data_IF_819354531170
#
_entry.id   IF_819354531170
#
_cell.length_a   1.000
_cell.length_b   1.000
_cell.length_c   1.000
_cell.angle_alpha   90.00
_cell.angle_beta   90.00
_cell.angle_gamma   90.00
#
_symmetry.space_group_name_H-M   'P 1'
#
loop_
_entity.id
_entity.type
_entity.pdbx_description
1 polymer ?
#
# COMPACT_ATOMS: atom_id res chain seq x y z
N UNK A 1 10.29 -43.72 -70.41
CA UNK A 1 11.52 -43.19 -71.04
C UNK A 1 11.94 -42.19 -70.16
N UNK A 2 12.90 -41.67 -69.01
CA UNK A 2 13.93 -42.51 -68.33
C UNK A 2 13.57 -41.57 -66.95
N UNK A 3 13.67 -42.70 -66.04
CA UNK A 3 14.39 -43.48 -65.11
C UNK A 3 15.73 -42.32 -64.42
N UNK A 4 15.33 -42.57 -62.93
CA UNK A 4 16.74 -42.84 -61.81
C UNK A 4 17.21 -41.39 -61.69
N UNK A 5 17.93 -41.19 -60.70
CA UNK A 5 18.56 -41.92 -59.32
C UNK A 5 18.15 -41.05 -57.77
N UNK A 6 18.26 -41.84 -56.95
CA UNK A 6 18.06 -41.72 -55.49
C UNK A 6 19.57 -41.54 -55.10
N UNK A 7 19.95 -40.61 -54.24
CA UNK A 7 21.19 -41.15 -53.46
C UNK A 7 20.38 -41.44 -51.70
N UNK A 8 21.71 -42.46 -51.23
CA UNK A 8 21.47 -43.35 -50.10
C UNK A 8 21.80 -42.85 -48.74
N UNK A 9 20.92 -43.45 -47.66
CA UNK A 9 21.07 -43.10 -46.27
C UNK A 9 22.61 -43.97 -45.79
N UNK A 10 23.18 -42.71 -44.78
CA UNK A 10 24.45 -44.00 -43.99
C UNK A 10 23.91 -43.03 -42.72
N UNK A 11 23.95 -44.28 -42.15
CA UNK A 11 23.87 -44.20 -40.49
C UNK A 11 24.79 -43.05 -39.87
N UNK A 12 23.57 -42.42 -38.40
CA UNK A 12 24.12 -42.09 -36.90
C UNK A 12 23.27 -42.92 -36.34
N UNK A 13 23.41 -43.68 -35.31
CA UNK A 13 22.64 -44.18 -34.50
C UNK A 13 23.03 -43.45 -33.11
N UNK A 14 22.12 -43.10 -32.35
CA UNK A 14 21.99 -43.12 -31.02
C UNK A 14 20.98 -42.19 -30.28
N UNK A 15 20.08 -42.25 -29.24
CA UNK A 15 19.97 -43.06 -28.36
C UNK A 15 18.48 -43.26 -27.70
N UNK A 16 18.15 -44.25 -28.01
CA UNK A 16 16.28 -44.19 -27.33
C UNK A 16 16.53 -44.73 -25.96
N UNK A 17 16.71 -43.47 -24.96
CA UNK A 17 16.76 -43.86 -23.42
C UNK A 17 15.69 -44.22 -23.03
N UNK A 18 15.67 -45.54 -21.86
CA UNK A 18 14.83 -45.82 -21.37
C UNK A 18 14.55 -44.42 -20.67
N UNK A 19 13.15 -44.35 -20.73
CA UNK A 19 12.58 -42.99 -19.42
C UNK A 19 12.40 -43.06 -18.46
N UNK A 20 12.37 -44.89 -17.83
CA UNK A 20 12.34 -44.95 -16.87
C UNK A 20 14.00 -44.88 -16.10
N UNK A 21 14.93 -45.24 -16.51
CA UNK A 21 16.63 -44.96 -16.31
C UNK A 21 16.83 -43.67 -15.82
N UNK A 22 16.21 -42.92 -16.99
CA UNK A 22 16.18 -40.73 -16.66
C UNK A 22 15.78 -40.90 -15.53
N UNK A 23 14.38 -41.38 -15.35
CA UNK A 23 13.87 -41.02 -13.50
C UNK A 23 14.72 -40.98 -12.96
N UNK A 24 15.05 -42.50 -12.95
CA UNK A 24 15.68 -43.39 -11.76
C UNK A 24 17.61 -42.22 -11.26
N UNK A 25 17.70 -41.93 -12.32
CA UNK A 25 19.16 -41.29 -12.15
C UNK A 25 18.52 -39.74 -11.79
N UNK A 26 17.25 -38.84 -11.87
CA UNK A 26 16.89 -37.73 -11.62
C UNK A 26 16.95 -37.37 -10.04
N UNK A 27 15.83 -38.78 -9.81
CA UNK A 27 15.69 -39.30 -8.37
C UNK A 27 16.82 -39.10 -7.49
N UNK A 28 17.90 -40.06 -8.14
CA UNK A 28 18.86 -40.29 -7.40
C UNK A 28 19.90 -39.14 -7.18
N UNK A 29 19.88 -37.94 -8.03
CA UNK A 29 20.78 -36.92 -7.93
C UNK A 29 19.46 -36.12 -7.12
N UNK A 30 18.67 -35.93 -7.47
CA UNK A 30 17.70 -35.49 -6.23
C UNK A 30 17.95 -35.82 -4.77
N UNK A 31 18.10 -36.58 -4.11
CA UNK A 31 18.04 -37.27 -3.04
C UNK A 31 19.81 -36.93 -2.60
N UNK A 32 20.69 -37.19 -3.54
CA UNK A 32 22.47 -36.68 -3.10
C UNK A 32 21.91 -35.92 -2.91
N UNK A 33 21.33 -34.32 -3.56
CA UNK A 33 21.32 -32.74 -3.52
C UNK A 33 21.03 -32.77 -1.38
N UNK A 34 19.44 -33.27 -1.46
CA UNK A 34 18.75 -32.87 -0.22
C UNK A 34 19.66 -33.88 0.76
N UNK A 35 20.71 -34.91 0.44
CA UNK A 35 21.58 -35.49 1.45
C UNK A 35 22.70 -34.04 1.64
N UNK A 36 23.08 -33.78 0.98
CA UNK A 36 24.02 -32.49 1.31
C UNK A 36 23.74 -31.34 2.23
N UNK A 37 22.59 -30.84 2.30
CA UNK A 37 21.78 -29.60 2.62
C UNK A 37 21.14 -30.48 3.88
N UNK A 38 21.17 -31.70 4.20
CA UNK A 38 20.84 -32.09 5.87
C UNK A 38 22.03 -32.54 6.29
N UNK A 39 22.92 -33.04 6.05
CA UNK A 39 24.24 -33.00 6.60
C UNK A 39 25.36 -32.19 6.92
N UNK A 40 24.99 -30.89 6.37
CA UNK A 40 25.64 -29.79 6.47
C UNK A 40 25.38 -28.68 7.79
N UNK A 41 25.51 -29.42 8.78
CA UNK A 41 24.92 -28.51 10.29
C UNK A 41 26.33 -29.42 11.50
N UNK A 42 27.27 -29.08 11.19
CA UNK A 42 28.25 -29.49 12.15
C UNK A 42 29.24 -27.49 12.71
N UNK A 43 29.24 -27.57 13.76
CA UNK A 43 30.02 -26.22 14.09
C UNK A 43 31.22 -26.36 14.23
N UNK A 44 32.35 -25.52 13.32
CA UNK A 44 33.62 -25.70 13.63
C UNK A 44 34.32 -24.95 14.81
N UNK A 45 34.31 -25.29 15.64
CA UNK A 45 35.27 -24.58 17.23
C UNK A 45 36.60 -24.67 16.44
N UNK A 46 37.22 -23.03 16.41
CA UNK A 46 38.29 -23.25 16.34
C UNK A 46 38.76 -22.44 18.09
N UNK A 47 39.61 -23.59 18.69
CA UNK A 47 40.11 -22.81 20.34
C UNK A 47 41.48 -22.29 20.22
N UNK A 48 41.56 -21.03 20.30
CA UNK A 48 42.89 -20.16 20.77
C UNK A 48 42.66 -19.90 22.44
N UNK A 49 44.10 -19.63 22.73
CA UNK A 49 43.50 -19.41 24.21
C UNK A 49 43.81 -17.96 24.80
N UNK A 50 42.92 -17.71 26.20
CA UNK A 50 43.48 -17.05 26.90
C UNK A 50 43.35 -15.77 27.01
N UNK A 51 42.36 -14.62 27.20
CA UNK A 51 42.49 -13.65 28.26
C UNK A 51 41.38 -13.33 28.90
N UNK A 52 41.31 -13.62 30.09
CA UNK A 52 39.68 -13.28 31.02
C UNK A 52 39.25 -11.85 31.06
N UNK A 53 38.13 -11.92 31.46
CA UNK A 53 36.92 -11.28 32.39
C UNK A 53 35.74 -11.19 31.95
N UNK A 54 34.69 -11.36 33.08
CA UNK A 54 34.18 -11.72 34.22
C UNK A 54 33.30 -10.97 33.67
N UNK A 55 31.98 -12.03 33.13
CA UNK A 55 30.43 -11.25 33.08
C UNK A 55 30.31 -10.77 34.47
N UNK A 56 29.85 -9.45 34.36
CA UNK A 56 28.81 -8.83 35.59
C UNK A 56 27.96 -8.33 34.87
N UNK A 57 26.70 -8.89 35.65
CA UNK A 57 25.20 -8.60 35.37
C UNK A 57 24.79 -6.91 35.61
N UNK A 58 23.87 -6.60 35.07
CA UNK A 58 23.18 -5.42 35.95
C UNK A 58 23.38 -4.05 35.18
N UNK A 59 21.90 -3.76 35.18
CA UNK A 59 21.50 -2.08 35.23
C UNK A 59 22.16 -0.95 34.59
N UNK A 60 21.82 -0.57 33.34
CA UNK A 60 21.80 0.64 32.88
C UNK A 60 20.62 1.26 32.32
N UNK A 61 19.38 0.54 32.24
CA UNK A 61 18.45 1.23 31.71
C UNK A 61 18.00 2.33 32.71
N UNK A 62 17.63 3.59 32.12
CA UNK A 62 17.33 4.39 32.86
C UNK A 62 18.00 5.85 32.76
N UNK A 63 18.13 6.42 31.79
CA UNK A 63 18.35 8.07 31.32
C UNK A 63 17.94 8.56 29.99
N UNK A 64 17.06 8.47 29.67
CA UNK A 64 16.63 9.22 28.41
C UNK A 64 16.11 10.08 29.13
N UNK A 65 16.61 11.37 29.55
CA UNK A 65 16.34 12.64 29.04
C UNK A 65 17.04 14.08 29.44
N UNK A 66 17.32 15.23 28.70
CA UNK A 66 17.55 16.55 28.42
C UNK A 66 18.96 16.35 27.81
N UNK A 67 19.13 16.87 26.98
CA UNK A 67 20.08 18.48 26.39
C UNK A 67 20.72 18.81 25.52
N UNK A 68 20.57 20.07 25.10
CA UNK A 68 20.80 20.36 23.84
C UNK A 68 22.76 21.05 24.22
N UNK A 69 23.42 21.56 23.51
CA UNK A 69 25.06 21.95 23.57
C UNK A 69 25.57 21.21 24.05
N UNK A 70 27.03 20.66 23.34
CA UNK A 70 27.70 21.31 22.93
C UNK A 70 29.03 20.04 22.46
N UNK A 71 29.58 20.94 21.50
CA UNK A 71 30.36 20.36 20.35
C UNK A 71 31.68 18.97 21.35
N UNK A 72 31.44 18.00 20.37
CA UNK A 72 32.88 17.42 20.14
C UNK A 72 32.61 16.35 19.13
N UNK A 73 33.53 16.55 18.30
CA UNK A 73 33.78 15.76 16.92
C UNK A 73 34.19 14.47 16.97
N UNK A 74 33.43 13.72 17.35
CA UNK A 74 33.76 12.15 16.79
C UNK A 74 32.08 11.66 17.06
N UNK A 75 31.32 11.82 16.11
CA UNK A 75 30.20 10.54 16.15
C UNK A 75 30.65 10.27 14.77
N UNK A 76 30.91 8.92 15.13
CA UNK A 76 30.75 8.09 14.08
C UNK A 76 29.21 7.14 13.94
N UNK A 77 28.33 7.13 13.18
CA UNK A 77 27.16 6.70 13.47
C UNK A 77 26.99 5.20 14.34
N UNK A 78 26.09 5.30 14.99
CA UNK A 78 25.87 3.71 15.90
C UNK A 78 25.03 2.74 14.90
N UNK A 79 25.47 1.45 14.61
CA UNK A 79 24.60 0.58 13.98
C UNK A 79 23.08 0.65 15.00
N UNK A 80 22.42 0.65 13.89
CA UNK A 80 20.89 0.18 14.40
C UNK A 80 20.54 -1.38 14.31
N UNK A 81 20.26 -1.78 15.22
CA UNK A 81 19.62 -3.30 14.68
C UNK A 81 17.88 -3.23 15.28
N UNK A 82 17.31 -3.97 14.70
CA UNK A 82 15.72 -3.50 14.37
C UNK A 82 15.18 -4.90 14.19
N UNK A 83 14.05 -5.70 15.01
CA UNK A 83 13.53 -6.52 14.33
C UNK A 83 12.18 -6.11 13.85
N UNK A 84 12.04 -6.91 12.84
CA UNK A 84 11.11 -6.48 11.54
C UNK A 84 10.01 -7.41 12.16
N UNK A 85 10.27 -9.04 12.94
CA UNK A 85 9.21 -9.56 13.06
C UNK A 85 7.94 -9.16 14.13
N UNK A 86 8.72 -8.55 15.18
CA UNK A 86 7.73 -8.01 16.10
C UNK A 86 6.56 -7.10 15.50
N UNK A 87 6.70 -6.16 14.49
CA UNK A 87 5.91 -4.95 13.90
C UNK A 87 4.72 -5.80 13.34
N UNK A 88 3.38 -5.77 14.15
CA UNK A 88 2.26 -6.23 14.34
C UNK A 88 1.19 -5.16 14.07
N UNK A 89 0.10 -5.55 12.83
CA UNK A 89 -0.96 -4.70 12.68
C UNK A 89 -1.91 -5.42 13.55
N UNK A 90 -3.03 -4.45 14.90
CA UNK A 90 -3.91 -5.63 15.16
C UNK A 90 -4.71 -5.09 15.74
N UNK A 91 -6.05 -5.56 16.08
CA UNK A 91 -7.57 -4.92 15.90
C UNK A 91 -7.70 -4.12 17.15
N UNK A 92 -6.55 -4.02 17.55
CA UNK A 92 -6.17 -3.62 19.35
C UNK A 92 -5.10 -2.29 19.16
N UNK A 93 -4.76 -1.92 17.90
CA UNK A 93 -4.10 -1.14 17.59
C UNK A 93 -3.47 0.48 18.71
N UNK A 94 -4.78 0.94 19.15
CA UNK A 94 -4.08 2.00 20.17
C UNK A 94 -3.83 1.59 21.48
N UNK A 95 -4.20 0.59 22.05
CA UNK A 95 -3.88 0.34 22.85
C UNK A 95 -2.40 -0.31 23.06
N UNK A 96 -2.19 -0.89 21.76
CA UNK A 96 -0.84 -1.38 21.37
C UNK A 96 0.27 -0.49 21.23
N UNK A 97 -0.14 0.82 21.09
CA UNK A 97 0.90 2.22 20.74
C UNK A 97 1.02 2.11 19.42
N UNK A 98 0.40 1.32 18.69
CA UNK A 98 0.67 1.03 16.78
C UNK A 98 0.78 2.65 16.21
N UNK A 99 2.04 2.56 15.57
CA UNK A 99 2.13 3.93 14.60
C UNK A 99 0.85 3.82 12.82
N UNK A 100 0.31 4.70 13.25
CA UNK A 100 -0.43 5.53 11.80
C UNK A 100 0.32 6.15 10.86
N UNK A 101 1.13 5.96 9.27
CA UNK A 101 1.11 6.30 8.67
C UNK A 101 -0.05 7.12 7.77
N UNK A 102 -0.08 8.37 7.96
CA UNK A 102 -1.51 9.10 6.91
C UNK A 102 -0.67 9.85 5.44
N UNK A 103 -1.22 9.27 4.61
CA UNK A 103 -0.42 9.45 3.06
C UNK A 103 -1.72 10.58 1.95
N UNK A 104 -1.29 11.45 1.47
CA UNK A 104 -1.84 12.26 0.82
C UNK A 104 -1.24 12.47 -0.17
N UNK A 105 -1.30 12.16 -1.43
CA UNK A 105 -0.52 13.15 -2.42
C UNK A 105 -1.47 14.29 -3.18
N UNK A 106 -1.17 14.93 -3.40
CA UNK A 106 -1.37 16.54 -3.76
C UNK A 106 -0.95 17.45 -5.11
N UNK A 107 -1.90 18.23 -5.36
CA UNK A 107 -1.26 19.06 -6.27
C UNK A 107 -2.85 20.15 -6.57
N UNK A 108 -2.16 21.13 -6.17
CA UNK A 108 -2.97 22.41 -6.53
C UNK A 108 -4.36 22.27 -4.91
N UNK A 109 -4.11 21.98 -3.70
CA UNK A 109 -5.15 21.38 -2.81
C UNK A 109 -5.45 22.58 -1.89
N UNK A 110 -5.29 24.04 -2.04
CA UNK A 110 -5.21 25.22 -0.67
C UNK A 110 -5.90 24.94 -0.60
N UNK A 111 -7.02 25.19 -1.48
CA UNK A 111 -8.86 25.15 -1.10
C UNK A 111 -9.78 23.65 0.05
N UNK A 112 -8.54 22.64 0.24
CA UNK A 112 -9.61 21.78 1.34
C UNK A 112 -8.18 21.36 2.35
N UNK A 113 -7.24 22.31 2.66
CA UNK A 113 -6.61 21.88 3.63
C UNK A 113 -7.02 22.34 4.94
N UNK A 114 -7.91 23.64 4.85
CA UNK A 114 -8.46 23.72 6.03
C UNK A 114 -9.13 22.64 6.98
N UNK A 115 -9.90 22.22 5.83
CA UNK A 115 -11.08 21.16 6.09
C UNK A 115 -10.21 19.53 6.47
N UNK A 116 -8.86 19.73 5.75
CA UNK A 116 -8.59 18.34 5.55
C UNK A 116 -7.49 18.25 7.44
N UNK A 117 -7.18 19.41 7.68
CA UNK A 117 -6.32 19.62 9.00
C UNK A 117 -7.23 19.58 9.97
N UNK A 118 -8.46 20.01 9.88
CA UNK A 118 -9.45 19.95 10.75
C UNK A 118 -9.81 18.71 11.16
N UNK A 119 -10.35 17.82 10.02
CA UNK A 119 -10.39 16.59 10.04
C UNK A 119 -9.38 15.37 10.73
N UNK A 120 -8.69 15.48 10.48
CA UNK A 120 -7.22 14.30 11.13
C UNK A 120 -6.88 14.89 12.66
N UNK A 121 -7.58 16.41 13.32
CA UNK A 121 -7.32 16.64 14.21
C UNK A 121 -8.19 16.32 15.46
N UNK A 122 -9.36 15.77 14.50
CA UNK A 122 -10.54 15.34 15.35
C UNK A 122 -10.30 13.57 15.56
N UNK A 123 -9.24 13.22 14.57
CA UNK A 123 -9.92 11.35 14.91
C UNK A 123 -9.21 11.23 16.50
N UNK A 124 -9.74 10.56 17.53
CA UNK A 124 -9.79 10.01 18.68
C UNK A 124 -8.05 9.26 18.96
N UNK A 125 -7.67 9.04 17.88
CA UNK A 125 -6.47 8.37 17.81
C UNK A 125 -5.11 9.25 18.10
N UNK A 126 -4.21 8.55 19.61
CA UNK A 126 -3.61 9.68 19.80
C UNK A 126 -2.17 9.99 18.67
N UNK A 127 -1.88 11.52 19.04
CA UNK A 127 -1.44 12.20 17.79
C UNK A 127 -0.05 11.64 17.78
N UNK A 128 0.48 11.39 18.74
CA UNK A 128 2.09 10.73 19.41
C UNK A 128 2.38 9.72 18.42
N UNK A 129 0.99 8.98 17.85
CA UNK A 129 1.04 7.45 16.99
C UNK A 129 0.71 8.16 15.43
N UNK A 130 0.86 9.05 15.13
CA UNK A 130 0.25 9.87 13.93
C UNK A 130 1.54 10.38 13.33
N UNK A 131 2.22 9.55 11.85
CA UNK A 131 2.66 10.38 10.87
C UNK A 131 2.04 11.16 9.65
N UNK A 132 2.13 11.76 9.53
CA UNK A 132 1.37 12.59 8.14
C UNK A 132 2.32 12.54 7.13
N UNK A 133 2.17 12.08 6.02
CA UNK A 133 3.05 12.58 5.06
C UNK A 133 2.81 12.92 3.38
N UNK A 134 2.97 14.12 3.20
CA UNK A 134 2.36 15.09 1.40
C UNK A 134 3.64 14.64 0.75
N UNK A 135 2.93 14.64 -0.19
CA UNK A 135 3.45 14.76 -1.82
C UNK A 135 3.04 15.35 -3.00
N UNK A 136 3.86 16.72 -2.76
CA UNK A 136 2.98 17.74 -3.85
C UNK A 136 3.61 17.59 -5.05
N UNK A 137 3.21 18.25 -6.34
CA UNK A 137 3.46 17.48 -7.28
C UNK A 137 2.88 18.75 -8.27
N UNK A 138 3.50 19.72 -9.05
CA UNK A 138 3.18 20.21 -10.15
C UNK A 138 2.07 21.08 -9.53
N UNK A 139 2.20 21.80 -8.50
CA UNK A 139 1.48 23.16 -8.05
C UNK A 139 1.83 24.47 -8.27
N UNK A 140 1.11 24.85 -8.38
CA UNK A 140 0.78 26.44 -8.48
C UNK A 140 0.41 27.47 -7.22
N UNK A 141 -0.16 26.89 -6.50
CA UNK A 141 -1.12 27.63 -5.75
C UNK A 141 -0.55 27.38 -3.98
N UNK A 142 -0.78 28.35 -3.32
CA UNK A 142 -0.06 27.96 -2.00
C UNK A 142 -0.06 26.93 -0.77
N UNK A 143 -0.60 25.80 -1.41
CA UNK A 143 -0.32 24.32 -1.17
C UNK A 143 0.78 24.12 -0.05
N UNK A 144 1.52 24.31 -1.14
CA UNK A 144 2.89 23.99 0.11
C UNK A 144 3.12 24.99 0.68
N UNK A 145 2.72 26.35 0.94
CA UNK A 145 2.95 27.28 2.02
C UNK A 145 2.66 26.95 3.32
N UNK A 146 0.68 26.90 2.77
CA UNK A 146 -0.11 26.11 3.84
C UNK A 146 0.56 24.72 4.51
N UNK A 147 0.91 24.18 4.28
CA UNK A 147 1.16 22.63 4.81
C UNK A 147 2.43 23.10 5.69
N UNK A 148 3.50 23.66 5.13
CA UNK A 148 4.52 24.25 6.29
C UNK A 148 4.03 24.86 7.23
N UNK A 149 3.04 25.93 6.91
CA UNK A 149 2.42 26.78 8.56
C UNK A 149 1.99 25.98 9.53
N UNK A 150 0.96 24.69 8.80
CA UNK A 150 -0.09 23.82 9.36
C UNK A 150 0.93 22.54 10.30
N UNK A 151 1.81 21.70 9.52
CA UNK A 151 3.24 21.04 10.22
C UNK A 151 3.93 21.86 11.07
N UNK A 152 4.20 23.32 11.19
CA UNK A 152 4.90 23.67 12.44
C UNK A 152 4.35 24.11 13.24
N UNK A 153 2.72 24.46 13.23
CA UNK A 153 1.50 24.85 13.96
C UNK A 153 1.42 23.32 14.90
N UNK A 154 1.09 22.18 14.27
CA UNK A 154 1.19 20.91 15.06
C UNK A 154 1.78 20.03 15.54
N UNK A 155 2.90 20.63 14.95
CA UNK A 155 4.20 19.73 16.03
C UNK A 155 5.14 20.69 17.07
N UNK A 156 3.81 22.25 17.29
CA UNK A 156 4.94 22.73 18.63
C UNK A 156 3.66 23.39 19.36
N UNK A 157 2.69 22.58 19.32
CA UNK A 157 1.74 22.81 20.02
C UNK A 157 2.43 23.12 21.87
N UNK A 158 1.96 23.28 22.68
CA UNK A 158 1.82 23.76 23.68
C UNK A 158 2.22 22.26 24.86
N UNK A 159 0.46 21.40 24.39
CA UNK A 159 0.46 20.31 24.77
C UNK A 159 0.81 19.09 23.88
N UNK A 160 2.05 18.44 25.01
CA UNK A 160 2.47 17.11 23.96
C UNK A 160 1.34 16.12 23.58
N UNK A 161 0.58 15.65 24.28
CA UNK A 161 -0.19 14.97 23.98
C UNK A 161 -1.20 15.42 22.92
N UNK A 162 -0.93 16.56 22.28
CA UNK A 162 -1.67 16.92 20.97
C UNK A 162 -0.63 17.34 19.72
N UNK A 163 0.46 16.87 20.05
CA UNK A 163 1.74 17.25 19.28
C UNK A 163 1.48 15.26 18.19
N UNK A 164 1.82 16.01 16.51
CA UNK A 164 1.50 14.79 15.69
C UNK A 164 3.11 13.84 16.03
N UNK A 165 3.76 12.58 15.77
CA UNK A 165 4.87 12.13 15.60
C UNK A 165 5.45 12.81 14.95
N UNK A 166 5.45 12.63 13.58
CA UNK A 166 6.20 13.63 12.56
C UNK A 166 5.23 13.90 11.60
N UNK A 167 5.56 15.22 10.68
CA UNK A 167 4.67 15.66 9.63
C UNK A 167 5.43 16.07 8.44
N UNK A 168 5.66 15.01 7.17
CA UNK A 168 6.78 15.27 6.10
C UNK A 168 5.68 15.86 5.06
N UNK A 169 6.46 16.90 4.33
CA UNK A 169 6.28 17.54 3.19
C UNK A 169 7.32 17.30 1.98
N UNK A 170 6.55 16.30 1.02
CA UNK A 170 8.02 15.95 -0.26
C UNK A 170 7.29 16.57 -1.37
N UNK A 171 7.86 16.91 -2.24
CA UNK A 171 8.27 17.34 -3.39
C UNK A 171 8.52 16.54 -4.40
N UNK A 172 7.85 16.70 -5.18
CA UNK A 172 8.19 15.95 -6.80
C UNK A 172 7.12 16.01 -8.01
N UNK A 173 7.82 17.05 -8.95
CA UNK A 173 6.98 17.17 -10.10
C UNK A 173 7.47 16.26 -11.20
N UNK A 174 6.25 15.82 -12.08
CA UNK A 174 6.15 14.85 -12.76
C UNK A 174 5.95 15.24 -14.04
N UNK A 175 5.93 16.88 -14.35
CA UNK A 175 5.80 17.62 -15.73
C UNK A 175 4.75 17.05 -16.32
N UNK A 176 3.84 16.92 -15.46
CA UNK A 176 2.42 15.86 -16.35
C UNK A 176 1.13 16.65 -16.35
N UNK A 177 0.55 17.60 -17.50
CA UNK A 177 -0.11 18.35 -17.64
C UNK A 177 -1.51 17.88 -18.91
N UNK A 178 -2.70 17.62 -18.20
CA UNK A 178 -4.00 17.15 -18.70
C UNK A 178 -4.96 18.68 -18.72
N UNK A 179 -4.84 19.28 -20.15
CA UNK A 179 -5.88 20.30 -19.36
C UNK A 179 -7.44 20.02 -18.77
N UNK A 180 -7.60 20.64 -17.61
CA UNK A 180 -8.85 20.23 -16.55
C UNK A 180 -9.90 19.66 -17.59
N UNK A 181 -10.64 20.36 -18.48
CA UNK A 181 -11.97 19.96 -18.85
C UNK A 181 -11.43 18.17 -19.68
N UNK A 182 -10.37 18.20 -19.88
CA UNK A 182 -9.84 16.80 -20.39
C UNK A 182 -9.84 15.79 -19.31
N UNK A 183 -9.57 16.09 -17.95
CA UNK A 183 -9.45 15.36 -17.08
C UNK A 183 -10.08 13.91 -16.46
N UNK A 184 -11.40 13.93 -17.24
CA UNK A 184 -12.62 12.80 -17.19
C UNK A 184 -12.60 12.55 -18.42
N UNK A 185 -11.61 12.67 -19.53
CA UNK A 185 -11.96 11.90 -21.21
C UNK A 185 -11.57 10.08 -20.67
N UNK A 186 -12.26 9.42 -21.05
CA UNK A 186 -11.79 7.67 -21.13
C UNK A 186 -10.49 7.44 -21.61
N UNK A 187 -10.14 7.85 -22.47
CA UNK A 187 -9.15 7.67 -23.05
C UNK A 187 -7.44 8.25 -22.57
N UNK A 188 -7.71 9.18 -21.57
CA UNK A 188 -6.49 9.76 -21.11
C UNK A 188 -6.80 9.09 -19.54
N UNK A 189 -7.32 8.82 -18.71
CA UNK A 189 -7.81 8.01 -17.51
C UNK A 189 -6.42 7.18 -17.34
N UNK A 190 -5.96 6.10 -18.26
CA UNK A 190 -5.31 5.20 -18.11
C UNK A 190 -3.81 6.03 -17.41
N UNK A 191 -3.22 6.59 -18.55
CA UNK A 191 -2.62 7.69 -18.35
C UNK A 191 -2.48 8.40 -16.98
N UNK A 192 -3.35 8.83 -16.85
CA UNK A 192 -3.42 10.11 -15.65
C UNK A 192 -3.33 9.31 -14.46
N UNK A 193 -3.80 8.00 -14.61
CA UNK A 193 -3.68 7.11 -12.97
C UNK A 193 -2.58 6.23 -13.01
N UNK A 194 -1.72 6.12 -14.19
CA UNK A 194 -0.55 5.61 -13.95
C UNK A 194 0.61 6.96 -13.40
N UNK A 195 0.20 8.14 -13.87
CA UNK A 195 1.38 9.33 -12.79
C UNK A 195 0.75 9.36 -11.73
N UNK A 196 -0.42 9.39 -10.91
CA UNK A 196 -1.31 9.28 -9.46
C UNK A 196 -0.38 7.96 -9.17
N UNK A 197 -0.62 6.78 -9.38
CA UNK A 197 0.23 5.46 -9.28
C UNK A 197 1.83 6.02 -8.66
N UNK A 198 2.49 6.28 -9.20
CA UNK A 198 4.29 7.11 -9.82
C UNK A 198 3.68 8.13 -8.06
N UNK A 199 2.98 9.18 -8.48
CA UNK A 199 3.26 9.89 -7.28
C UNK A 199 2.85 9.24 -5.65
N UNK A 200 2.00 8.27 -5.78
CA UNK A 200 2.29 7.42 -4.98
C UNK A 200 2.86 6.36 -4.42
N UNK A 201 3.57 5.93 -5.05
CA UNK A 201 4.89 5.06 -5.02
C UNK A 201 6.23 5.88 -4.40
N UNK A 202 6.28 6.86 -4.99
CA UNK A 202 7.19 8.08 -4.39
C UNK A 202 7.32 8.36 -2.72
N UNK A 203 5.50 8.50 -2.28
CA UNK A 203 5.18 9.23 -1.69
C UNK A 203 5.14 7.85 0.18
N UNK A 204 4.86 6.57 -0.32
CA UNK A 204 5.16 5.53 0.45
C UNK A 204 6.38 5.31 0.56
N UNK A 205 7.38 5.04 -0.85
CA UNK A 205 8.79 4.88 -0.27
C UNK A 205 9.80 5.65 0.68
N UNK A 206 9.01 7.46 0.09
CA UNK A 206 9.96 7.90 1.43
C UNK A 206 9.50 8.43 2.34
N UNK A 207 8.10 7.77 2.94
CA UNK A 207 7.31 7.90 4.52
C UNK A 207 7.51 6.87 4.73
N UNK A 208 7.79 5.54 4.97
CA UNK A 208 6.90 4.33 5.30
C UNK A 208 8.32 4.31 6.11
N UNK A 209 8.37 4.23 7.42
CA UNK A 209 9.73 3.46 8.33
C UNK A 209 9.26 2.54 9.17
N UNK A 210 10.42 1.46 9.70
CA UNK A 210 10.33 0.49 10.37
C UNK A 210 9.50 0.44 11.72
N UNK A 211 8.36 1.31 12.06
CA UNK A 211 8.11 1.47 13.67
C UNK A 211 6.35 1.59 12.83
N UNK A 212 6.10 2.17 11.43
CA UNK A 212 4.11 2.18 11.35
C UNK A 212 4.08 0.45 11.02
N UNK A 213 2.77 0.48 12.22
CA UNK A 213 2.29 -0.87 11.65
C UNK A 213 0.81 -0.45 10.88
N UNK A 214 0.32 0.41 11.13
CA UNK A 214 -0.69 0.76 9.79
C UNK A 214 -0.46 1.79 8.89
N UNK A 215 -0.79 1.51 7.26
CA UNK A 215 -0.53 2.85 6.08
C UNK A 215 -2.44 3.06 6.01
N UNK A 216 -2.63 4.73 6.13
CA UNK A 216 -4.03 5.02 5.61
C UNK A 216 -3.31 6.37 4.62
N UNK A 217 -4.40 5.70 3.40
CA UNK A 217 -4.42 6.77 2.23
C UNK A 217 -5.42 7.59 2.21
N UNK A 218 -5.70 8.76 2.13
CA UNK A 218 -6.39 9.73 2.44
C UNK A 218 -5.77 10.98 1.79
N UNK A 219 -7.42 10.85 0.50
CA UNK A 219 -8.24 12.12 -0.33
C UNK A 219 -8.03 13.53 0.40
N UNK A 220 -7.36 14.46 -0.03
CA UNK A 220 -7.47 15.77 0.62
C UNK A 220 -8.87 16.46 0.56
N UNK A 221 -9.90 15.69 -0.30
CA UNK A 221 -11.08 16.47 -0.31
C UNK A 221 -12.27 15.24 0.08
N UNK A 222 -12.06 14.36 1.19
CA UNK A 222 -12.95 14.33 2.14
C UNK A 222 -13.40 15.39 3.05
N UNK A 223 -14.59 15.39 3.63
CA UNK A 223 -14.86 16.22 3.92
C UNK A 223 -15.81 15.62 5.04
N UNK A 224 -16.18 15.20 5.57
CA UNK A 224 -16.78 14.10 6.64
C UNK A 224 -16.29 12.68 7.01
N UNK A 225 -16.05 12.14 8.23
CA UNK A 225 -16.27 10.89 9.08
C UNK A 225 -15.77 10.96 10.06
N UNK A 226 -16.30 9.65 10.58
CA UNK A 226 -16.29 9.53 12.21
C UNK A 226 -14.72 9.84 12.81
N UNK A 227 -15.15 10.88 13.88
CA UNK A 227 -13.26 10.69 14.54
C UNK A 227 -13.16 9.01 15.12
N UNK A 228 -13.66 8.35 15.32
CA UNK A 228 -12.86 6.98 15.58
C UNK A 228 -12.94 6.30 14.96
N UNK A 229 -12.81 6.72 13.35
CA UNK A 229 -12.86 5.78 11.70
C UNK A 229 -11.61 5.07 12.34
N UNK A 230 -10.65 5.16 12.31
CA UNK A 230 -8.89 4.52 12.93
C UNK A 230 -8.94 3.39 13.46
N UNK A 231 -9.74 3.32 14.86
CA UNK A 231 -10.30 2.80 15.82
C UNK A 231 -10.90 1.53 15.20
N UNK A 232 -12.26 2.13 14.58
CA UNK A 232 -13.23 1.20 14.01
C UNK A 232 -12.58 0.88 13.04
N UNK A 233 -11.83 0.67 11.83
CA UNK A 233 -11.13 0.19 10.90
C UNK A 233 -10.40 -1.03 11.06
N UNK A 234 -9.45 -0.80 12.24
CA UNK A 234 -8.40 -1.46 12.71
C UNK A 234 -9.37 -2.83 13.86
N UNK A 235 -10.03 -2.10 13.92
CA UNK A 235 -10.92 -3.58 14.84
C UNK A 235 -11.72 -4.26 13.87
N UNK A 236 -11.79 -3.88 12.41
CA UNK A 236 -12.26 -5.27 11.55
C UNK A 236 -11.01 -6.47 11.49
N UNK A 237 -9.78 -6.11 11.62
CA UNK A 237 -8.47 -6.98 11.49
C UNK A 237 -8.45 -7.69 10.09
N UNK A 238 -8.56 -6.88 9.03
CA UNK A 238 -8.05 -7.10 7.91
C UNK A 238 -6.96 -5.92 7.23
N UNK A 239 -6.44 -7.10 6.09
CA UNK A 239 -4.96 -6.57 5.62
C UNK A 239 -5.77 -5.17 4.74
N UNK A 240 -6.22 -5.16 4.17
CA UNK A 240 -6.95 -3.68 3.80
C UNK A 240 -8.58 -3.43 3.68
N UNK A 241 -9.33 -2.56 4.22
CA UNK A 241 -10.71 -2.00 4.30
C UNK A 241 -10.44 -0.43 3.85
N UNK A 242 -11.82 -0.31 3.56
CA UNK A 242 -12.00 1.08 3.08
C UNK A 242 -13.53 0.87 3.56
N UNK A 243 -14.11 2.65 3.79
CA UNK A 243 -15.45 3.06 3.92
C UNK A 243 -15.93 2.65 2.86
N UNK A 244 -17.39 3.33 3.09
CA UNK A 244 -18.08 3.95 1.61
C UNK A 244 -17.87 5.31 1.82
N UNK A 245 -17.77 5.22 0.23
CA UNK A 245 -17.81 7.00 -0.01
C UNK A 245 -19.21 7.80 -0.61
N UNK A 246 -19.94 8.59 0.00
CA UNK A 246 -20.91 8.89 -1.07
C UNK A 246 -20.30 10.51 -1.09
N UNK A 247 -21.18 11.47 -2.00
CA UNK A 247 -21.11 12.79 -2.28
C UNK A 247 -21.68 13.34 -0.54
N UNK A 248 -21.05 14.68 -0.25
CA UNK A 248 -22.12 14.85 0.50
C UNK A 248 -22.93 16.36 -0.10
N UNK A 249 -24.34 16.21 -0.09
CA UNK A 249 -25.23 16.70 -0.60
C UNK A 249 -26.42 17.72 0.50
N UNK A 250 -26.53 18.88 0.19
CA UNK A 250 -27.40 19.67 1.37
C UNK A 250 -28.59 19.15 1.64
N UNK A 251 -29.24 18.41 0.38
CA UNK A 251 -30.44 17.51 0.94
C UNK A 251 -30.37 15.90 1.76
N UNK A 252 -29.06 15.71 1.93
CA UNK A 252 -28.46 14.63 2.39
C UNK A 252 -29.21 13.37 1.57
N UNK A 253 -29.64 13.57 0.12
CA UNK A 253 -29.75 12.61 -0.49
C UNK A 253 -28.23 11.24 -0.87
N UNK A 254 -28.62 10.43 -0.99
CA UNK A 254 -27.29 9.05 -1.12
C UNK A 254 -26.85 9.29 -2.58
N UNK A 255 -25.93 9.62 -2.75
CA UNK A 255 -24.73 9.97 -4.16
C UNK A 255 -23.65 9.17 -3.93
N UNK A 256 -24.03 7.91 -4.57
CA UNK A 256 -22.12 7.27 -4.56
C UNK A 256 -21.18 8.21 -4.91
N UNK A 257 -20.11 8.27 -4.61
CA UNK A 257 -18.88 9.32 -4.92
C UNK A 257 -18.02 7.76 -5.04
N UNK A 258 -17.06 7.08 -4.66
CA UNK A 258 -16.12 6.36 -5.18
C UNK A 258 -16.53 5.00 -5.48
N UNK A 259 -16.95 4.85 -6.64
CA UNK A 259 -16.95 3.18 -7.79
C UNK A 259 -15.66 2.62 -7.71
N UNK A 260 -14.67 3.12 -7.38
CA UNK A 260 -13.39 2.22 -7.69
C UNK A 260 -13.44 0.93 -6.24
N UNK A 261 -14.34 0.68 -5.50
CA UNK A 261 -14.72 0.08 -4.83
C UNK A 261 -15.85 -0.74 -5.15
N UNK A 262 -14.82 -2.42 -6.01
CA UNK A 262 -16.21 -3.32 -6.25
C UNK A 262 -15.61 -4.50 -6.18
N UNK A 263 -16.45 -5.58 -6.33
CA UNK A 263 -16.81 -6.82 -6.55
C UNK A 263 -16.32 -7.46 -7.79
N UNK A 264 -15.58 -8.50 -8.46
CA UNK A 264 -15.83 -9.46 -9.44
C UNK A 264 -16.95 -10.12 -9.70
N UNK A 265 -17.47 -10.09 -11.02
CA UNK A 265 -18.62 -11.02 -11.01
C UNK A 265 -18.54 -12.05 -12.16
N UNK A 266 -18.71 -13.01 -12.15
CA UNK A 266 -18.66 -14.46 -13.08
C UNK A 266 -18.73 -13.69 -14.50
N UNK A 267 -19.47 -12.59 -14.99
CA UNK A 267 -19.61 -11.96 -15.90
C UNK A 267 -18.68 -11.24 -16.55
N UNK A 268 -17.64 -10.49 -15.12
CA UNK A 268 -16.65 -9.30 -15.83
C UNK A 268 -15.79 -10.27 -15.60
N UNK A 269 -15.18 -11.32 -14.97
CA UNK A 269 -14.02 -11.90 -15.17
C UNK A 269 -13.89 -12.43 -16.75
N UNK A 270 -15.34 -13.38 -16.83
CA UNK A 270 -15.56 -13.66 -18.39
C UNK A 270 -15.40 -13.14 -19.68
N UNK A 271 -16.02 -11.08 -19.40
CA UNK A 271 -15.72 -10.32 -20.19
C UNK A 271 -13.83 -10.20 -20.71
N UNK A 272 -13.26 -10.17 -19.57
CA UNK A 272 -11.95 -9.98 -19.57
C UNK A 272 -11.08 -10.78 -20.15
N UNK A 273 -11.30 -12.01 -20.59
CA UNK A 273 -10.99 -13.11 -21.23
C UNK A 273 -10.96 -12.91 -22.63
N UNK A 274 -11.82 -11.89 -23.33
CA UNK A 274 -11.83 -11.50 -24.23
C UNK A 274 -10.79 -10.02 -24.85
N UNK A 275 -10.73 -9.88 -24.15
CA UNK A 275 -9.90 -8.29 -24.01
C UNK A 275 -8.42 -8.51 -24.58
N UNK A 276 -7.82 -7.26 -24.51
CA UNK A 276 -6.63 -7.16 -25.07
C UNK A 276 -6.08 -7.22 -23.70
N UNK A 277 -4.68 -8.11 -22.91
CA UNK A 277 -4.06 -8.20 -21.89
C UNK A 277 -3.54 -6.42 -21.52
N UNK A 278 -3.68 -5.46 -21.92
CA UNK A 278 -3.22 -4.09 -22.24
C UNK A 278 -4.29 -3.48 -21.76
N UNK A 279 -5.41 -3.84 -22.28
CA UNK A 279 -6.82 -2.75 -22.24
C UNK A 279 -7.40 -2.88 -20.46
N UNK A 280 -7.11 -1.27 -20.01
CA UNK A 280 -7.09 -1.32 -18.44
C UNK A 280 -9.10 -0.93 -18.55
N UNK A 281 -9.67 -1.57 -17.52
CA UNK A 281 -10.88 -1.08 -17.22
C UNK A 281 -11.29 -0.10 -16.39
N UNK A 282 -12.17 0.39 -16.21
CA UNK A 282 -12.05 1.87 -15.15
C UNK A 282 -13.96 1.87 -15.01
N UNK A 283 -14.25 2.06 -13.86
CA UNK A 283 -15.68 1.83 -13.21
C UNK A 283 -16.22 3.25 -13.68
N UNK A 284 -17.16 3.91 -13.91
CA UNK A 284 -18.19 4.78 -14.20
C UNK A 284 -18.05 5.99 -15.11
N UNK A 285 -17.69 5.14 -16.59
CA UNK A 285 -18.17 5.29 -17.64
C UNK A 285 -18.77 5.06 -18.30
N UNK A 286 -19.72 5.33 -19.29
CA UNK A 286 -20.76 4.61 -20.02
C UNK A 286 -20.28 3.78 -20.99
N UNK A 287 -18.73 4.05 -21.67
CA UNK A 287 -18.14 3.39 -22.46
C UNK A 287 -18.00 1.88 -22.94
N UNK A 288 -17.95 1.29 -21.33
CA UNK A 288 -17.68 0.33 -20.94
C UNK A 288 -18.26 -0.59 -19.61
N UNK A 289 -19.40 -0.81 -19.75
CA UNK A 289 -20.36 -1.60 -18.69
C UNK A 289 -18.91 -3.27 -18.12
N UNK A 290 -18.50 -2.90 -17.22
CA UNK A 290 -17.72 -4.29 -16.15
C UNK A 290 -18.43 -4.78 -16.17
N UNK A 291 -19.75 -5.07 -15.45
CA UNK A 291 -20.66 -5.77 -14.76
C UNK A 291 -20.03 -5.92 -13.54
N UNK A 292 -19.63 -5.00 -12.62
CA UNK A 292 -19.12 -5.60 -11.57
C UNK A 292 -19.90 -5.04 -10.39
N UNK A 293 -20.00 -5.71 -9.36
CA UNK A 293 -20.81 -4.83 -7.92
C UNK A 293 -20.19 -3.79 -7.47
N UNK A 294 -20.27 -2.64 -7.46
CA UNK A 294 -20.16 -1.59 -6.91
C UNK A 294 -20.41 -1.55 -5.28
N UNK A 295 -19.58 -0.66 -4.97
CA UNK A 295 -19.70 -0.65 -3.11
C UNK A 295 -20.58 0.07 -2.50
N UNK A 296 -20.73 1.01 -3.40
CA UNK A 296 -21.73 2.80 -3.34
C UNK A 296 -22.95 1.85 -3.25
N UNK A 297 -23.36 0.66 -4.51
CA UNK A 297 -24.77 0.02 -4.01
C UNK A 297 -25.24 -0.80 -3.78
N UNK A 298 -24.36 -1.36 -2.49
CA UNK A 298 -24.14 -2.50 -1.77
C UNK A 298 -25.13 -2.26 -0.10
N UNK A 299 -26.00 -3.07 0.23
CA UNK A 299 -26.77 -2.75 1.11
C UNK A 299 -26.06 -1.96 2.57
N UNK A 300 -26.38 -1.37 2.76
CA UNK A 300 -25.68 -0.82 4.37
C UNK A 300 -26.71 -0.79 5.82
N UNK A 301 -27.52 -1.59 5.40
CA UNK A 301 -28.39 -2.00 6.47
C UNK A 301 -27.90 -2.65 7.63
N UNK A 302 -27.28 -3.60 7.00
CA UNK A 302 -26.10 -4.94 7.81
C UNK A 302 -25.61 -4.43 9.23
N UNK A 303 -25.32 -3.63 9.12
CA UNK A 303 -24.03 -2.98 10.21
C UNK A 303 -22.96 -2.04 9.90
N UNK A 304 -22.42 -1.08 10.42
CA UNK A 304 -21.49 -0.47 10.32
C UNK A 304 -19.97 -1.01 9.74
N UNK A 305 -19.87 -2.16 10.68
CA UNK A 305 -18.65 -2.97 10.54
C UNK A 305 -18.88 -4.03 9.84
N UNK A 306 -20.02 -4.43 8.81
CA UNK A 306 -20.62 -5.57 8.22
C UNK A 306 -19.54 -5.26 7.46
N UNK A 307 -18.68 -6.19 6.81
CA UNK A 307 -17.44 -6.56 5.65
C UNK A 307 -17.34 -6.84 4.90
N UNK A 308 -17.45 -6.90 3.33
CA UNK A 308 -17.52 -7.65 1.93
C UNK A 308 -16.32 -7.82 1.44
N UNK A 309 -16.09 -8.53 0.94
CA UNK A 309 -14.80 -9.03 -0.11
C UNK A 309 -14.82 -7.99 -0.96
N UNK A 310 -13.37 -6.79 -1.47
CA UNK A 310 -13.34 -6.65 -2.83
C UNK A 310 -12.56 -6.75 -3.83
N UNK A 311 -12.55 -6.78 -5.05
CA UNK A 311 -11.31 -6.63 -5.80
C UNK A 311 -10.56 -6.14 -6.41
N UNK A 312 -11.41 -4.61 -6.21
CA UNK A 312 -10.98 -3.31 -6.36
C UNK A 312 -11.11 -2.40 -5.48
N UNK A 313 -10.07 -1.66 -5.61
CA UNK A 313 -10.72 -0.23 -4.21
C UNK A 313 -9.97 0.84 -4.44
N UNK A 314 -10.21 2.05 -3.99
CA UNK A 314 -10.33 3.53 -4.79
C UNK A 314 -8.80 3.73 -3.16
N UNK A 315 -8.56 5.11 -2.91
CA UNK A 315 -7.43 5.45 -2.07
C UNK A 315 -8.22 6.40 -1.46
N UNK A 316 -9.82 6.86 -1.26
CA UNK A 316 -10.31 8.02 -1.09
C UNK A 316 -10.09 7.89 0.44
N UNK A 317 -10.31 6.98 1.08
CA UNK A 317 -9.92 6.40 2.66
C UNK A 317 -9.53 4.79 2.68
N UNK A 318 -8.27 4.88 2.82
CA UNK A 318 -7.67 3.48 2.28
C UNK A 318 -7.15 2.77 3.25
N UNK A 319 -7.54 2.23 4.47
CA UNK A 319 -6.53 1.61 5.43
C UNK A 319 -5.88 0.27 5.32
N UNK A 320 -4.31 -0.09 5.55
CA UNK A 320 -3.90 -1.17 5.29
C UNK A 320 -2.80 -1.69 6.08
N UNK A 321 -3.13 -2.61 6.44
CA UNK A 321 -1.61 -3.24 7.52
C UNK A 321 -0.37 -2.92 6.59
N UNK A 322 0.59 -2.29 6.97
CA UNK A 322 2.19 -2.07 6.58
C UNK A 322 2.82 -2.66 6.02
N UNK A 323 2.71 -4.26 6.93
CA UNK A 323 3.48 -5.65 6.20
C UNK A 323 2.52 -5.51 4.50
N UNK A 324 1.63 -5.63 4.35
CA UNK A 324 0.91 -5.35 2.77
C UNK A 324 2.08 -4.59 1.90
N UNK A 325 2.37 -3.62 2.15
CA UNK A 325 3.36 -2.72 1.46
C UNK A 325 4.60 -3.05 1.40
N UNK A 326 5.26 -3.26 2.70
CA UNK A 326 6.77 -4.23 2.55
C UNK A 326 6.56 -5.02 2.04
N UNK A 327 5.79 -6.29 1.62
CA UNK A 327 5.63 -7.33 1.00
C UNK A 327 5.88 -6.98 -0.45
N UNK A 328 5.76 -5.84 -0.98
CA UNK A 328 5.76 -5.50 -2.33
C UNK A 328 4.47 -4.72 -2.72
N UNK A 329 3.04 -4.82 -2.14
CA UNK A 329 2.08 -4.67 -2.42
C UNK A 329 1.87 -3.13 -2.64
N UNK A 330 2.29 -2.32 -4.52
CA UNK A 330 2.49 -1.03 -4.26
C UNK A 330 0.89 -0.46 -5.55
N UNK A 331 1.26 0.39 -5.77
CA UNK A 331 0.10 0.89 -7.00
C UNK A 331 1.13 0.73 -8.15
N UNK A 332 0.19 0.08 -9.62
CA UNK A 332 1.12 -0.53 -10.71
C UNK A 332 0.78 0.41 -11.36
N UNK A 333 2.23 1.46 -12.01
CA UNK A 333 1.88 2.03 -12.92
C UNK A 333 1.91 1.87 -14.27
N UNK A 334 1.81 0.90 -14.30
CA UNK A 334 1.39 -0.18 -15.96
C UNK A 334 0.41 -0.94 -15.47
N UNK A 335 0.07 -1.35 -16.65
CA UNK A 335 -1.62 -2.46 -16.39
C UNK A 335 -0.94 -3.94 -16.17
N UNK A 336 -1.92 -3.80 -14.90
CA UNK A 336 -1.70 -5.29 -13.89
C UNK A 336 -3.36 -5.91 -13.71
N UNK A 337 -3.54 -7.18 -14.71
CA UNK A 337 -4.77 -7.31 -14.79
C UNK A 337 -6.36 -6.42 -14.87
N UNK A 338 -5.47 -5.49 -15.93
CA UNK A 338 -6.66 -4.94 -16.79
C UNK A 338 -6.50 -3.81 -15.88
N UNK A 339 -6.10 -3.38 -14.53
CA UNK A 339 -5.70 -2.38 -13.85
C UNK A 339 -4.56 -1.75 -13.85
N UNK A 340 -4.83 -0.36 -12.90
CA UNK A 340 -3.58 0.49 -12.69
C UNK A 340 -4.18 0.98 -11.49
N UNK A 341 -3.02 1.87 -10.50
CA UNK A 341 -3.22 2.42 -9.81
C UNK A 341 -3.59 1.58 -8.51
N UNK A 342 -5.09 1.93 -7.92
CA UNK A 342 -5.57 1.53 -6.78
C UNK A 342 -6.29 0.32 -7.15
N UNK A 343 -6.94 -0.04 -8.04
CA UNK A 343 -8.03 -0.92 -8.33
C UNK A 343 -6.36 -2.29 -8.85
N UNK A 344 -5.51 -1.79 -9.33
CA UNK A 344 -4.57 -2.70 -10.01
C UNK A 344 -3.59 -3.24 -8.42
N UNK A 345 -3.25 -1.94 -6.96
CA UNK A 345 -2.77 -2.42 -6.15
C UNK A 345 -4.06 -3.37 -5.43
N UNK A 346 -5.10 -3.43 -5.28
CA UNK A 346 -6.00 -4.32 -4.68
C UNK A 346 -6.22 -5.82 -5.32
N UNK A 347 -5.83 -5.76 -6.68
CA UNK A 347 -5.54 -6.91 -7.41
C UNK A 347 -4.38 -7.74 -7.12
N UNK A 348 -3.28 -6.64 -7.02
CA UNK A 348 -2.00 -7.36 -6.72
C UNK A 348 -2.23 -8.07 -4.89
N UNK A 349 -2.49 -6.81 -4.14
CA UNK A 349 -2.71 -7.60 -2.91
C UNK A 349 -2.45 -8.81 -2.66
N UNK A 350 -4.26 -9.32 -3.24
CA UNK A 350 -5.38 -10.34 -3.63
C UNK A 350 -4.31 -11.59 -4.20
N UNK A 351 -3.86 -10.96 -5.58
CA UNK A 351 -2.73 -12.01 -5.94
C UNK A 351 -1.55 -12.83 -4.91
N UNK A 352 -1.06 -11.62 -4.28
CA UNK A 352 -0.27 -12.09 -2.77
C UNK A 352 -0.38 -12.62 -1.71
N UNK A 353 -2.11 -12.89 -1.81
CA UNK A 353 -3.02 -13.43 -0.57
C UNK A 353 -3.12 -13.29 0.52
N UNK A 354 -3.49 -11.31 0.05
CA UNK A 354 -3.92 -10.59 1.19
C UNK A 354 -4.97 -10.31 1.00
N UNK A 355 -6.42 -9.62 2.35
CA UNK A 355 -7.65 -9.72 2.48
C UNK A 355 -7.66 -8.57 2.17
N UNK A 356 -8.90 -8.49 1.02
CA UNK A 356 -9.51 -6.82 0.58
C UNK A 356 -10.26 -6.85 0.94
N UNK A 357 -11.23 -5.80 1.83
CA UNK A 357 -12.40 -5.78 2.25
C UNK A 357 -12.96 -4.44 2.15
N UNK A 358 -14.44 -4.14 1.96
CA UNK A 358 -14.79 -3.24 1.84
C UNK A 358 -16.10 -2.82 3.44
N UNK A 359 -16.33 -1.91 4.01
CA UNK A 359 -17.62 -1.58 4.63
C UNK A 359 -18.63 -0.95 3.75
N UNK A 360 -19.92 -1.23 3.49
CA UNK A 360 -20.61 -0.80 2.97
C UNK A 360 -21.69 0.45 3.74
N UNK A 361 -21.99 -0.19 5.18
CA UNK A 361 -22.55 0.75 6.19
C UNK A 361 -21.40 1.42 6.72
N UNK A 362 -20.11 1.91 6.59
CA UNK A 362 -19.42 2.67 6.94
C UNK A 362 -19.52 4.42 5.96
N UNK A 363 -20.00 4.81 7.05
CA UNK A 363 -20.21 5.90 5.26
C UNK A 363 -19.19 7.20 5.74
N UNK A 364 -18.78 7.84 4.71
CA UNK A 364 -17.50 8.84 4.51
C UNK A 364 -18.55 9.65 3.95
N UNK A 365 -17.98 11.11 3.58
CA UNK A 365 -18.29 12.08 2.46
C UNK A 365 -16.97 12.75 1.97
N UNK A 366 -17.38 12.62 0.44
CA UNK A 366 -16.55 13.48 0.06
C UNK A 366 -16.93 14.81 -0.51
N UNK A 367 -16.47 15.72 -1.13
CA UNK A 367 -17.00 17.18 -1.46
C UNK A 367 -17.47 17.17 -2.56
N UNK A 368 -19.06 17.98 -3.02
CA UNK A 368 -19.44 17.99 -3.92
C UNK A 368 -18.92 19.31 -4.57
N UNK A 369 -17.85 19.24 -5.46
CA UNK A 369 -17.70 19.77 -6.52
C UNK A 369 -18.49 20.42 -7.55
N UNK A 370 -18.79 21.78 -7.47
CA UNK A 370 -19.80 22.41 -7.88
C UNK A 370 -19.51 22.51 -9.40
#
# INVERSE_FOLDING_TARGET
MILTEKPSNIYTSSLRGNKRLSVLVLALLSFIVLSFFTFSKSPLSLRGPSCGRTIRTLSEAVALSSSTTSRNHQNGGQAKFINLNDLEATANAKHEQEHVLILTPLKNAEVYLARYFELIDRLSYPKHLITVAFLVSDTTDQTVSILKQKADEFLNRQELEHRYHEIAIYEKDFNFQLPEDKRHTFELQPLRRSFMARSRNYLLTAALREYHSWVLWLDVDVVDYSESILEDLQSVDVDVVVPNCLLKTEDGSFWGYDKNNWQETDRSIEMQKSLDPDYVLLEGYYEFLTNRYLMVDMPTHLGKLEKVPLDGVGATFTLVKAQVHREGANFPPYVFQHQVETEGFAKMAKAMGFGVYGLPGYIIHHIKNS
#
